data_IF_345046873217
#
_entry.id   IF_345046873217
#
_cell.length_a   1.000
_cell.length_b   1.000
_cell.length_c   1.000
_cell.angle_alpha   90.00
_cell.angle_beta   90.00
_cell.angle_gamma   90.00
#
_symmetry.space_group_name_H-M   'P 1'
#
loop_
_entity.id
_entity.type
_entity.pdbx_description
1 polymer ?
#
# COMPACT_ATOMS: atom_id res chain seq x y z
N UNK A 1 -20.19 -5.29 -7.57
CA UNK A 1 -19.14 -4.74 -6.71
C UNK A 1 -18.62 -5.23 -8.47
N UNK A 2 -18.01 -4.22 -8.87
CA UNK A 2 -17.10 -4.53 -9.73
C UNK A 2 -15.48 -4.88 -9.06
N UNK A 3 -14.90 -5.70 -10.11
CA UNK A 3 -13.02 -6.34 -9.16
C UNK A 3 -12.44 -5.27 -9.15
N UNK A 4 -12.30 -4.06 -8.13
CA UNK A 4 -11.78 -3.39 -7.95
C UNK A 4 -10.11 -4.01 -7.91
N UNK A 5 -9.63 -5.00 -7.62
CA UNK A 5 -8.41 -5.37 -7.59
C UNK A 5 -7.93 -5.74 -9.59
N UNK A 6 -9.17 -5.99 -10.23
CA UNK A 6 -8.39 -5.91 -11.52
C UNK A 6 -8.66 -4.85 -11.93
N UNK A 7 -9.56 -3.90 -11.71
CA UNK A 7 -9.50 -2.49 -12.25
C UNK A 7 -8.40 -1.41 -11.38
N UNK A 8 -7.45 -1.71 -10.66
CA UNK A 8 -6.39 -1.82 -10.05
C UNK A 8 -5.17 -1.33 -10.99
N UNK A 9 -5.20 -2.61 -11.55
CA UNK A 9 -4.35 -3.61 -12.77
C UNK A 9 -3.94 -2.83 -14.05
N UNK A 10 -5.61 -2.68 -14.58
CA UNK A 10 -6.30 -1.60 -15.64
C UNK A 10 -5.90 -0.29 -15.45
N UNK A 11 -6.19 -0.09 -14.62
CA UNK A 11 -6.33 1.57 -14.85
C UNK A 11 -4.80 2.28 -14.11
N UNK A 12 -3.82 1.55 -13.84
CA UNK A 12 -2.71 2.00 -13.00
C UNK A 12 -2.35 3.68 -13.72
N UNK A 13 -2.05 3.48 -15.22
CA UNK A 13 -1.69 4.52 -16.08
C UNK A 13 -2.57 6.10 -16.17
N UNK A 14 -4.08 5.96 -15.81
CA UNK A 14 -5.11 6.89 -15.98
C UNK A 14 -4.96 7.76 -14.53
N UNK A 15 -4.49 8.90 -14.62
CA UNK A 15 -3.93 9.99 -13.52
C UNK A 15 -5.53 10.61 -13.32
N UNK A 16 -6.44 10.44 -14.27
CA UNK A 16 -7.80 11.61 -14.48
C UNK A 16 -9.17 10.60 -13.58
N UNK A 17 -9.11 9.47 -13.15
CA UNK A 17 -10.14 9.25 -12.49
C UNK A 17 -10.46 9.14 -11.19
N UNK A 18 -11.89 9.24 -11.12
CA UNK A 18 -11.99 9.71 -9.07
C UNK A 18 -11.71 8.45 -8.71
N UNK A 19 -10.97 8.11 -6.96
CA UNK A 19 -10.81 6.70 -6.18
C UNK A 19 -11.73 7.02 -4.83
N UNK A 20 -12.99 5.96 -4.98
CA UNK A 20 -13.93 6.30 -3.88
C UNK A 20 -13.16 5.02 -2.30
N UNK A 21 -12.97 6.30 -1.59
CA UNK A 21 -11.94 5.82 -0.05
C UNK A 21 -12.29 4.20 0.15
N UNK A 22 -13.40 3.48 0.36
CA UNK A 22 -13.46 2.54 0.43
C UNK A 22 -12.61 1.40 -0.62
N UNK A 23 -12.49 1.76 -1.83
CA UNK A 23 -11.96 0.85 -2.65
C UNK A 23 -10.61 1.29 -2.85
N UNK A 24 -9.83 2.68 -2.32
CA UNK A 24 -8.21 2.60 -1.73
C UNK A 24 -8.25 2.07 -0.63
N UNK A 25 -8.58 1.90 0.37
CA UNK A 25 -8.45 1.18 1.53
C UNK A 25 -8.31 -0.33 1.43
N UNK A 26 -8.96 -0.74 0.53
CA UNK A 26 -9.12 -2.69 0.14
C UNK A 26 -8.03 -2.87 -0.43
N UNK A 27 -7.48 -1.85 -1.44
CA UNK A 27 -6.38 -2.36 -2.20
C UNK A 27 -5.12 -2.11 -0.97
N UNK A 28 -5.24 -1.07 -0.11
CA UNK A 28 -4.35 -0.85 1.06
C UNK A 28 -3.53 -2.34 1.68
N UNK A 29 -5.62 -2.68 2.48
CA UNK A 29 -5.14 -4.05 2.75
C UNK A 29 -4.93 -5.43 2.37
N UNK A 30 -5.55 -5.58 1.13
CA UNK A 30 -5.07 -6.30 0.13
C UNK A 30 -3.17 -6.25 0.24
N UNK A 31 -2.43 -5.46 -0.11
CA UNK A 31 -0.92 -5.44 0.00
C UNK A 31 -0.53 -5.41 1.40
N UNK A 32 -1.16 -4.94 2.49
CA UNK A 32 -0.97 -5.66 3.60
C UNK A 32 -0.92 -6.76 4.04
N UNK A 33 -1.78 -7.32 3.76
CA UNK A 33 -2.09 -9.02 4.21
C UNK A 33 -0.77 -9.34 3.06
N UNK A 34 -0.67 -9.34 2.32
CA UNK A 34 0.16 -10.04 1.27
C UNK A 34 1.65 -9.97 2.18
N UNK A 35 2.15 -8.96 2.17
CA UNK A 35 3.10 -8.20 2.67
C UNK A 35 2.78 -9.02 4.40
N UNK A 36 1.98 -9.14 5.45
CA UNK A 36 2.22 -10.13 6.74
C UNK A 36 2.45 -11.28 6.34
N UNK A 37 1.86 -12.06 4.71
CA UNK A 37 2.19 -13.44 4.58
C UNK A 37 3.36 -13.55 4.23
N UNK A 38 4.40 -12.96 3.62
CA UNK A 38 5.47 -12.50 3.04
C UNK A 38 6.39 -12.68 4.49
N UNK A 39 6.47 -11.76 5.18
CA UNK A 39 7.14 -11.34 6.60
C UNK A 39 7.21 -12.83 7.63
N UNK A 40 6.00 -13.26 7.62
CA UNK A 40 5.69 -14.63 8.26
C UNK A 40 6.40 -15.32 7.80
N UNK A 41 6.62 -16.10 6.10
CA UNK A 41 7.86 -17.04 6.00
C UNK A 41 8.83 -16.46 5.65
N UNK A 42 9.26 -15.16 5.91
CA UNK A 42 10.90 -14.72 6.24
C UNK A 42 10.57 -15.42 7.93
N UNK A 43 9.83 -14.77 8.43
CA UNK A 43 10.63 -15.39 10.03
C UNK A 43 10.50 -16.65 10.33
N UNK A 44 9.44 -17.24 10.20
CA UNK A 44 9.93 -19.16 9.40
C UNK A 44 11.51 -19.38 9.36
N UNK A 45 11.67 -18.78 8.24
CA UNK A 45 12.82 -19.80 7.48
C UNK A 45 13.90 -19.38 8.37
N UNK A 46 14.37 -17.80 9.11
CA UNK A 46 15.00 -17.05 10.24
C UNK A 46 14.90 -18.00 11.23
N UNK A 47 13.90 -18.88 11.87
CA UNK A 47 13.38 -19.68 13.19
C UNK A 47 14.10 -20.73 12.95
N UNK A 48 14.15 -21.78 11.64
CA UNK A 48 14.87 -22.70 11.38
C UNK A 48 16.25 -23.04 10.94
N UNK A 49 16.52 -21.62 10.27
CA UNK A 49 18.11 -21.39 10.49
C UNK A 49 19.13 -20.83 11.90
N UNK A 50 17.84 -20.82 12.53
CA UNK A 50 18.63 -20.33 13.92
C UNK A 50 18.73 -21.70 14.85
N UNK A 51 17.73 -22.70 14.58
CA UNK A 51 17.63 -23.52 15.27
C UNK A 51 18.64 -24.80 15.39
N UNK A 52 18.48 -25.02 13.60
CA UNK A 52 18.81 -26.59 12.79
C UNK A 52 20.59 -25.86 11.92
N UNK A 53 20.86 -24.78 12.35
CA UNK A 53 21.71 -24.56 11.40
C UNK A 53 21.74 -24.24 9.72
N UNK A 54 22.75 -23.79 8.85
CA UNK A 54 22.02 -23.59 7.55
C UNK A 54 22.23 -24.42 6.81
N UNK A 55 21.22 -24.88 5.90
CA UNK A 55 21.02 -25.89 5.23
C UNK A 55 20.07 -24.97 3.84
N UNK A 56 20.12 -26.56 2.85
CA UNK A 56 19.59 -25.70 1.45
C UNK A 56 18.13 -25.25 1.84
N UNK A 57 17.14 -26.04 2.40
CA UNK A 57 15.81 -25.42 2.48
C UNK A 57 15.86 -24.28 3.64
N UNK A 58 16.12 -23.48 4.42
CA UNK A 58 16.05 -22.42 5.15
C UNK A 58 16.56 -21.31 3.81
N UNK A 59 17.95 -21.45 3.32
CA UNK A 59 18.47 -20.41 2.36
C UNK A 59 17.05 -20.36 1.15
N UNK A 60 16.54 -21.37 0.86
CA UNK A 60 15.44 -21.01 0.12
C UNK A 60 14.43 -20.24 0.42
N UNK A 61 13.98 -20.50 2.09
CA UNK A 61 12.96 -19.56 2.24
C UNK A 61 13.27 -18.51 2.50
N UNK A 62 14.27 -18.28 2.69
CA UNK A 62 14.79 -17.37 3.51
C UNK A 62 15.26 -15.89 2.28
N UNK A 63 15.85 -16.36 1.37
CA UNK A 63 16.19 -15.90 0.19
C UNK A 63 15.29 -15.43 -0.44
N UNK A 64 14.50 -16.05 -0.80
CA UNK A 64 12.76 -16.52 -1.70
C UNK A 64 11.97 -15.49 -1.19
N UNK A 65 12.18 -15.78 -0.01
CA UNK A 65 10.79 -14.85 0.74
C UNK A 65 11.29 -13.18 0.49
N UNK A 66 12.71 -13.19 0.86
CA UNK A 66 13.14 -11.39 0.69
C UNK A 66 12.97 -11.28 -1.06
N UNK A 67 13.49 -12.13 -1.77
CA UNK A 67 13.37 -11.80 -3.37
C UNK A 67 11.86 -11.47 -3.70
N UNK A 68 10.90 -12.29 -3.32
CA UNK A 68 9.98 -12.42 -3.43
C UNK A 68 8.92 -10.97 -3.27
N UNK A 69 9.55 -10.78 -1.69
CA UNK A 69 8.98 -9.04 -0.89
C UNK A 69 9.90 -8.00 -2.18
N UNK A 70 10.89 -8.37 -2.81
CA UNK A 70 11.34 -6.77 -3.12
C UNK A 70 10.85 -6.93 -4.52
N UNK A 71 10.30 -8.11 -5.60
CA UNK A 71 10.00 -8.00 -6.65
C UNK A 71 8.07 -7.50 -6.49
N UNK A 72 7.52 -8.35 -5.54
CA UNK A 72 6.05 -7.65 -5.19
C UNK A 72 5.92 -6.14 -4.69
N UNK A 73 7.21 -5.65 -4.60
CA UNK A 73 7.03 -4.24 -4.11
C UNK A 73 7.45 -3.45 -5.07
N UNK A 74 8.22 -4.03 -6.31
CA UNK A 74 8.85 -3.08 -7.53
C UNK A 74 7.18 -3.20 -8.37
N UNK A 75 6.73 -4.14 -8.41
CA UNK A 75 5.42 -4.58 -9.01
C UNK A 75 4.07 -3.41 -8.99
N UNK A 76 4.03 -3.39 -7.33
CA UNK A 76 2.91 -2.13 -6.54
C UNK A 76 3.82 -0.96 -6.38
N UNK A 77 4.60 -0.73 -6.51
CA UNK A 77 5.11 1.06 -6.37
C UNK A 77 4.61 1.70 -7.27
N UNK A 78 4.67 1.40 -8.55
CA UNK A 78 4.11 2.49 -9.32
C UNK A 78 2.14 2.50 -9.23
N UNK A 79 1.66 1.43 -9.20
CA UNK A 79 0.15 1.15 -8.84
C UNK A 79 -0.17 2.16 -7.88
N UNK A 80 0.41 1.34 -6.48
CA UNK A 80 0.94 1.84 -5.21
C UNK A 80 0.49 3.95 -5.36
N UNK A 81 1.48 4.06 -5.66
CA UNK A 81 1.82 5.95 -5.74
C UNK A 81 0.82 6.43 -6.61
N UNK A 82 0.65 6.11 -7.40
CA UNK A 82 -0.81 6.41 -8.36
C UNK A 82 -2.04 7.02 -8.07
N UNK A 83 -2.55 5.47 -7.15
CA UNK A 83 -3.33 6.27 -6.77
C UNK A 83 -3.55 6.70 -5.11
N UNK A 84 -2.77 7.11 -4.58
CA UNK A 84 -2.51 7.53 -3.63
C UNK A 84 -1.88 9.46 -4.24
N UNK A 85 -1.60 9.57 -5.05
CA UNK A 85 -1.59 10.80 -5.27
C UNK A 85 -3.00 11.14 -6.01
N UNK A 86 -3.91 10.13 -6.56
CA UNK A 86 -5.50 10.69 -6.86
C UNK A 86 -5.77 10.74 -6.14
N UNK A 87 -5.75 10.53 -5.16
CA UNK A 87 -6.56 10.49 -3.52
C UNK A 87 -6.15 11.46 -3.28
N UNK A 88 -4.76 11.81 -2.83
CA UNK A 88 -4.79 13.51 -2.10
C UNK A 88 -5.40 14.77 -2.90
N UNK A 89 -5.09 14.00 -4.20
CA UNK A 89 -5.42 15.61 -5.28
C UNK A 89 -7.37 15.49 -4.87
N UNK A 90 -7.67 14.51 -5.21
CA UNK A 90 -9.11 14.40 -4.82
C UNK A 90 -9.79 15.01 -3.41
N UNK A 91 -8.65 14.58 -2.25
CA UNK A 91 -8.88 15.72 -0.73
C UNK A 91 -8.69 17.05 -0.97
N UNK A 92 -8.15 17.58 -2.39
CA UNK A 92 -7.71 18.85 -1.73
C UNK A 92 -6.69 19.40 -1.35
N UNK A 93 -5.88 18.13 -1.15
CA UNK A 93 -4.28 18.22 -0.33
C UNK A 93 -3.15 17.81 -1.50
N UNK A 94 -1.86 19.26 -1.26
CA UNK A 94 -1.14 19.19 -2.13
C UNK A 94 -0.23 17.42 -2.22
N UNK A 95 0.01 17.02 -3.05
CA UNK A 95 0.80 16.08 -4.00
C UNK A 95 2.18 15.66 -2.92
N UNK A 96 2.73 17.12 -2.42
CA UNK A 96 3.70 16.46 -1.79
C UNK A 96 3.18 16.37 -0.06
N UNK A 97 2.20 15.66 0.34
CA UNK A 97 2.18 15.04 1.42
C UNK A 97 2.19 14.19 1.40
N UNK A 98 2.44 13.55 0.44
CA UNK A 98 3.33 12.04 0.20
C UNK A 98 4.66 11.78 1.03
N UNK A 99 5.36 13.04 1.15
CA UNK A 99 6.98 13.16 2.08
C UNK A 99 6.55 12.82 3.50
N UNK A 100 5.89 12.84 4.11
CA UNK A 100 5.17 12.76 5.37
C UNK A 100 5.36 11.31 5.42
N UNK A 101 5.37 9.86 4.37
CA UNK A 101 5.99 9.05 4.66
C UNK A 101 7.70 8.47 5.10
N UNK A 102 7.86 9.52 4.89
CA UNK A 102 9.31 9.55 5.47
C UNK A 102 9.64 10.20 6.83
N UNK A 103 9.15 10.61 7.24
CA UNK A 103 8.85 10.46 8.80
C UNK A 103 8.03 9.22 9.25
N UNK A 104 9.46 8.45 9.94
CA UNK A 104 8.89 7.20 10.56
C UNK A 104 8.25 7.19 11.73
N UNK A 105 7.01 6.96 11.76
CA UNK A 105 5.85 6.40 12.82
C UNK A 105 4.76 7.40 12.30
N UNK A 106 4.87 8.46 13.09
CA UNK A 106 4.01 10.03 12.85
C UNK A 106 3.59 9.70 11.69
N UNK A 107 5.21 9.90 10.55
CA UNK A 107 4.33 10.48 9.47
C UNK A 107 3.47 9.58 8.54
N UNK A 108 3.66 8.05 8.35
CA UNK A 108 2.42 7.10 8.55
C UNK A 108 0.87 7.33 8.62
N UNK A 109 0.82 7.17 9.73
CA UNK A 109 -0.36 7.91 10.52
C UNK A 109 -1.50 9.08 10.20
N UNK A 110 -0.66 10.32 10.11
CA UNK A 110 -0.88 11.33 9.62
C UNK A 110 -1.26 11.36 8.04
N UNK A 111 -0.21 10.82 6.82
CA UNK A 111 -0.22 9.97 5.09
C UNK A 111 -1.84 9.60 5.48
N UNK A 112 -1.88 8.30 6.40
CA UNK A 112 -3.42 7.76 6.64
C UNK A 112 -4.63 8.21 6.75
N UNK A 113 -3.98 9.19 7.70
CA UNK A 113 -5.49 10.30 8.37
C UNK A 113 -5.88 10.98 7.06
N UNK A 114 -4.95 11.49 6.29
CA UNK A 114 -5.43 13.06 5.35
C UNK A 114 -5.94 11.95 4.16
N UNK A 115 -5.72 10.65 4.11
CA UNK A 115 -6.26 9.45 2.85
C UNK A 115 -7.53 9.31 3.28
N UNK A 116 -8.57 9.40 4.73
CA UNK A 116 -9.72 9.33 4.86
C UNK A 116 -10.36 10.46 5.03
N UNK A 117 -9.83 11.62 4.24
CA UNK A 117 -10.28 12.92 4.21
C UNK A 117 -11.61 12.83 3.23
N UNK A 118 -12.82 13.34 3.45
CA UNK A 118 -13.49 13.36 2.19
C UNK A 118 -13.85 14.76 1.33
N UNK A 119 -13.77 14.12 0.23
CA UNK A 119 -13.59 14.99 -1.00
C UNK A 119 -13.62 16.45 -1.11
N UNK A 120 -13.15 17.26 -1.76
CA UNK A 120 -13.75 18.77 -1.45
C UNK A 120 -14.93 19.20 -1.68
N UNK A 121 -15.42 18.48 -2.98
CA UNK A 121 -16.68 18.69 -3.15
C UNK A 121 -17.96 18.38 -1.79
N UNK A 122 -17.82 17.31 -1.28
CA UNK A 122 -18.58 16.68 -0.12
C UNK A 122 -18.14 17.75 1.27
N UNK A 123 -17.18 18.22 1.34
CA UNK A 123 -16.86 19.21 2.41
C UNK A 123 -17.87 20.19 2.23
N UNK A 124 -17.31 21.01 1.13
CA UNK A 124 -18.40 22.34 0.52
C UNK A 124 -20.15 21.89 0.94
N UNK A 125 -20.36 21.07 0.50
CA UNK A 125 -22.11 20.30 1.07
C UNK A 125 -22.26 21.09 2.18
N UNK A 126 -21.40 20.28 2.88
CA UNK A 126 -21.71 20.47 4.28
C UNK A 126 -21.72 21.75 5.08
N UNK A 127 -20.61 22.22 5.09
CA UNK A 127 -20.43 23.91 5.07
C UNK A 127 -21.36 24.84 4.59
N UNK A 128 -22.12 24.69 3.58
CA UNK A 128 -23.50 25.16 3.29
C UNK A 128 -24.76 25.26 3.38
N UNK A 129 -24.70 24.20 4.80
CA UNK A 129 -25.75 24.14 5.52
C UNK A 129 -25.53 24.53 6.68
#
# INVERSE_FOLDING_TARGET
MKNTYKTFWKKYSDFKDECNIGDFWKIILTHFIVYTALFITLIIGVGIRHSNGTGMTDDILVMGSIYLTALYFLLTLLPTLTITIRRLNNAGLHWGTLFLFLIPYAGTFILAYCLTLPDKETRMSYSSR
#
